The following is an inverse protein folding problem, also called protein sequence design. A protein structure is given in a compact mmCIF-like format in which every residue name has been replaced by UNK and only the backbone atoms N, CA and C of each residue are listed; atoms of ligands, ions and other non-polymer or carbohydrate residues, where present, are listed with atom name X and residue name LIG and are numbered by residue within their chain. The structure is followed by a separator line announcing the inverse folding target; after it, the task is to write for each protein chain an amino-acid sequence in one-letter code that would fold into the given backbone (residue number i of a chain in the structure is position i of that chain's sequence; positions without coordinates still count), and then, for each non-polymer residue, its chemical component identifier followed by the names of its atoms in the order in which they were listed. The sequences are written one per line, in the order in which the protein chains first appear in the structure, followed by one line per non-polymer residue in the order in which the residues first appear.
data_IF_749288448959
#
_entry.id   IF_749288448959
#
_cell.length_a   1.000
_cell.length_b   1.000
_cell.length_c   1.000
_cell.angle_alpha   90.00
_cell.angle_beta   90.00
_cell.angle_gamma   90.00
#
_symmetry.space_group_name_H-M   'P 1'
#
loop_
_entity.id
_entity.type
_entity.pdbx_description
1 polymer ?
#
# COMPACT_ATOMS: atom_id res chain seq x y z
N UNK A 1 10.89 2.59 16.59
CA UNK A 1 9.75 1.59 16.36
C UNK A 1 8.63 2.27 15.23
N UNK A 2 8.16 2.07 14.35
CA UNK A 2 7.18 2.42 13.12
C UNK A 2 5.95 1.52 13.54
N UNK A 3 4.77 2.28 13.34
CA UNK A 3 3.75 1.58 12.81
C UNK A 3 2.71 2.25 11.95
N UNK A 4 1.98 1.63 11.26
CA UNK A 4 1.16 2.54 10.35
C UNK A 4 0.00 1.24 10.55
N UNK A 5 -0.95 1.73 10.71
CA UNK A 5 -2.34 1.00 10.96
C UNK A 5 -3.48 1.79 9.83
N UNK A 6 -3.94 1.26 9.02
CA UNK A 6 -4.81 1.44 8.05
C UNK A 6 -6.07 0.53 8.18
N UNK A 7 -7.09 1.67 8.20
CA UNK A 7 -8.26 0.81 7.97
C UNK A 7 -9.44 1.57 6.99
N UNK A 8 -10.57 0.67 6.26
CA UNK A 8 -11.25 1.24 5.03
C UNK A 8 -12.57 1.08 6.27
N UNK A 9 -13.25 2.48 5.73
CA UNK A 9 -14.54 2.82 6.75
C UNK A 9 -15.35 3.44 5.89
N UNK A 10 -16.42 2.81 5.21
CA UNK A 10 -17.26 3.52 4.70
C UNK A 10 -16.62 4.17 3.41
N UNK A 11 -15.50 3.55 2.43
CA UNK A 11 -14.95 4.19 1.72
C UNK A 11 -14.05 4.96 1.94
N UNK A 12 -14.05 5.36 3.55
CA UNK A 12 -12.59 6.47 3.65
C UNK A 12 -12.04 5.98 4.16
N UNK A 13 -10.66 6.09 3.82
CA UNK A 13 -9.28 5.28 4.57
C UNK A 13 -9.31 5.99 5.71
N UNK A 14 -9.18 5.30 7.00
CA UNK A 14 -8.70 6.26 8.14
C UNK A 14 -7.08 5.27 8.38
N UNK A 15 -6.08 6.66 8.28
CA UNK A 15 -4.67 6.00 9.45
C UNK A 15 -4.72 6.74 10.30
N UNK A 16 -3.55 6.12 11.13
CA UNK A 16 -2.79 5.97 12.66
C UNK A 16 -1.42 5.49 12.06
N UNK A 17 -0.01 6.81 11.81
CA UNK A 17 0.93 6.27 11.81
C UNK A 17 1.75 6.99 13.21
N UNK A 18 2.58 6.26 13.53
CA UNK A 18 3.49 6.28 14.64
C UNK A 18 4.77 6.18 14.57
N UNK A 19 6.06 7.15 14.73
CA UNK A 19 7.00 6.50 14.12
C UNK A 19 7.79 7.80 13.17
N UNK A 20 9.38 7.67 12.77
CA UNK A 20 10.01 8.91 12.25
C UNK A 20 9.43 9.04 10.80
N UNK A 21 9.78 9.57 9.98
CA UNK A 21 9.19 9.66 8.58
C UNK A 21 10.01 8.33 7.51
N UNK A 22 11.43 8.17 8.00
CA UNK A 22 12.02 7.21 7.54
C UNK A 22 11.77 5.98 7.97
N UNK A 23 11.02 5.62 9.14
CA UNK A 23 10.27 4.10 9.65
C UNK A 23 9.15 3.67 8.64
N UNK A 24 8.52 5.26 8.61
CA UNK A 24 7.18 5.11 8.46
C UNK A 24 7.07 4.90 6.22
N UNK A 25 8.24 5.30 5.95
CA UNK A 25 8.64 4.93 4.40
C UNK A 25 9.12 3.06 4.07
N UNK A 26 10.26 3.20 5.26
CA UNK A 26 10.62 1.48 4.94
C UNK A 26 9.02 0.75 5.53
N UNK A 27 8.46 0.90 6.49
CA UNK A 27 7.50 0.17 6.37
C UNK A 27 5.96 -0.12 5.10
N UNK A 28 6.15 1.19 4.36
CA UNK A 28 5.34 1.32 3.18
C UNK A 28 5.78 0.59 2.23
N UNK A 29 7.38 0.78 1.75
CA UNK A 29 7.79 -0.03 0.96
C UNK A 29 7.65 -1.53 1.02
N UNK A 30 7.64 -2.03 2.30
CA UNK A 30 7.79 -3.95 3.21
C UNK A 30 6.10 -3.87 2.34
N UNK A 31 5.26 -3.22 3.02
CA UNK A 31 3.87 -3.06 2.56
C UNK A 31 3.51 -4.03 1.12
N UNK A 32 4.04 -2.50 0.03
CA UNK A 32 3.95 -2.76 -1.24
C UNK A 32 4.46 -4.02 -1.65
N UNK A 33 5.88 -4.41 -1.21
CA UNK A 33 6.49 -5.59 -1.75
C UNK A 33 5.61 -6.71 -1.70
N UNK A 34 5.10 -6.54 0.01
CA UNK A 34 3.96 -8.25 0.36
C UNK A 34 2.71 -7.97 -0.64
N UNK A 35 2.04 -7.35 -1.09
CA UNK A 35 1.40 -6.82 -2.05
C UNK A 35 1.62 -7.23 -3.04
N UNK A 36 2.58 -6.76 -3.93
CA UNK A 36 3.18 -7.44 -5.48
C UNK A 36 3.39 -8.96 -5.18
N UNK A 37 4.23 -9.21 -4.43
CA UNK A 37 4.02 -11.00 -4.26
C UNK A 37 2.80 -11.21 -3.53
N UNK A 38 2.09 -10.73 -3.37
CA UNK A 38 0.57 -11.50 -3.21
C UNK A 38 -0.23 -11.34 -4.70
N UNK A 39 -0.22 -10.88 -4.93
CA UNK A 39 -0.46 -10.18 -6.16
C UNK A 39 -0.11 -10.99 -7.70
N UNK A 40 0.71 -11.14 -7.50
CA UNK A 40 1.78 -11.54 -8.80
C UNK A 40 0.78 -13.22 -8.45
N UNK A 41 0.61 -14.17 -7.30
CA UNK A 41 0.15 -15.62 -7.06
C UNK A 41 -1.28 -15.11 -7.07
N UNK A 42 -2.02 -14.21 -6.38
CA UNK A 42 -3.02 -14.00 -6.89
C UNK A 42 -3.86 -14.36 -8.02
N UNK A 43 -2.80 -13.88 -9.43
CA UNK A 43 -3.41 -13.10 -10.89
C UNK A 43 -2.40 -14.02 -11.92
N UNK A 44 -1.35 -14.57 -11.11
CA UNK A 44 -0.71 -15.70 -11.86
C UNK A 44 0.22 -14.52 -12.91
N UNK A 45 0.41 -13.74 -12.46
CA UNK A 45 1.52 -12.42 -13.09
C UNK A 45 3.03 -12.54 -12.84
N UNK A 46 3.34 -11.81 -13.65
CA UNK A 46 4.75 -11.75 -13.11
C UNK A 46 4.70 -10.59 -11.88
N UNK A 47 6.08 -10.59 -11.45
CA UNK A 47 6.31 -9.44 -10.10
C UNK A 47 6.22 -8.46 -10.89
N UNK A 48 6.91 -8.18 -11.78
CA UNK A 48 6.88 -6.71 -12.81
C UNK A 48 5.87 -5.91 -12.84
N UNK A 49 4.85 -7.07 -13.67
CA UNK A 49 3.10 -6.83 -13.60
C UNK A 49 2.57 -6.50 -12.76
N UNK A 50 2.95 -7.20 -11.92
CA UNK A 50 2.17 -7.02 -10.34
C UNK A 50 2.43 -5.56 -9.45
N UNK A 51 3.83 -5.13 -10.05
CA UNK A 51 4.38 -4.29 -9.07
C UNK A 51 4.01 -2.95 -10.20
N UNK A 52 3.90 -2.67 -11.34
CA UNK A 52 3.20 -1.65 -12.06
C UNK A 52 1.07 -1.68 -11.84
N UNK A 53 0.48 -2.67 -11.54
CA UNK A 53 -0.79 -2.75 -11.14
C UNK A 53 -0.98 -1.86 -9.92
N UNK A 54 0.22 -2.60 -8.18
CA UNK A 54 0.00 -1.72 -7.51
C UNK A 54 0.74 -0.32 -7.46
N UNK A 55 1.98 0.33 -8.25
CA UNK A 55 1.60 1.36 -8.47
C UNK A 55 0.89 2.17 -9.16
N UNK A 56 -0.06 1.50 -10.01
CA UNK A 56 -1.03 2.27 -11.12
C UNK A 56 -2.45 2.27 -9.35
N UNK A 57 -2.57 1.22 -8.75
CA UNK A 57 -3.48 1.02 -7.61
C UNK A 57 -3.08 2.60 -6.78
N UNK A 58 -1.67 2.58 -6.24
CA UNK A 58 -1.76 3.78 -5.41
C UNK A 58 -1.51 5.44 -6.26
N UNK A 59 -1.46 5.37 -7.06
CA UNK A 59 -1.88 6.65 -8.00
C UNK A 59 -3.09 6.68 -8.06
N UNK A 60 -3.93 6.11 -8.36
CA UNK A 60 -5.82 6.46 -8.70
C UNK A 60 -6.16 6.17 -6.81
N UNK A 61 -5.83 5.46 -6.03
CA UNK A 61 -6.08 5.39 -4.95
C UNK A 61 -5.86 7.18 -4.22
N UNK A 62 -4.88 8.01 -4.71
CA UNK A 62 -4.35 9.01 -4.62
C UNK A 62 -5.65 10.36 -5.11
N UNK A 63 -6.03 9.90 -5.74
CA UNK A 63 -7.23 10.75 -6.08
C UNK A 63 -8.47 10.92 -6.16
N UNK A 64 -8.83 9.67 -5.34
CA UNK A 64 -10.12 9.10 -4.96
C UNK A 64 -10.30 8.93 -3.01
N UNK A 65 -9.54 8.36 -2.94
CA UNK A 65 -9.47 8.69 -1.40
C UNK A 65 -9.79 10.00 -0.53
N UNK A 66 -10.90 10.58 -0.35
CA UNK A 66 -10.97 11.58 0.55
C UNK A 66 -10.69 11.24 2.04
N UNK A 67 -9.84 12.49 2.68
CA UNK A 67 -9.01 12.65 3.76
C UNK A 67 -10.42 12.89 4.68
#
# INVERSE_FOLDING_TARGET
MGIIFVCLKNKKAKVRAVGKTLELLTLLVAISKCLIERLSKEKGVSLEEAEDIVIDCIKDGMKTIEE
#
